data_IF_673451660236
#
_entry.id   IF_673451660236
#
_cell.length_a   1.000
_cell.length_b   1.000
_cell.length_c   1.000
_cell.angle_alpha   90.00
_cell.angle_beta   90.00
_cell.angle_gamma   90.00
#
_symmetry.space_group_name_H-M   'P 1'
#
loop_
_entity.id
_entity.type
_entity.pdbx_description
1 polymer ?
#
# COMPACT_ATOMS: atom_id res chain seq x y z
N UNK A 1 19.90 -34.81 -19.86
CA UNK A 1 20.72 -33.61 -19.00
C UNK A 1 20.35 -33.88 -17.93
N UNK A 2 21.55 -33.33 -17.34
CA UNK A 2 22.04 -33.83 -16.10
C UNK A 2 20.98 -33.13 -14.62
N UNK A 3 20.51 -34.39 -13.75
CA UNK A 3 19.66 -34.01 -13.17
C UNK A 3 19.44 -32.97 -12.05
N UNK A 4 20.80 -32.27 -12.02
CA UNK A 4 21.89 -31.41 -11.46
C UNK A 4 21.13 -29.79 -11.59
N UNK A 5 21.80 -30.23 -12.79
CA UNK A 5 21.82 -28.52 -13.98
C UNK A 5 19.99 -28.29 -14.20
N UNK A 6 19.33 -29.28 -14.82
CA UNK A 6 17.70 -29.35 -14.61
C UNK A 6 17.60 -28.95 -13.15
N UNK A 7 17.87 -29.21 -11.98
CA UNK A 7 17.29 -28.44 -10.61
C UNK A 7 17.80 -26.63 -10.36
N UNK A 8 18.69 -26.46 -11.04
CA UNK A 8 19.26 -25.33 -11.46
C UNK A 8 18.39 -24.22 -11.81
N UNK A 9 17.85 -24.77 -13.32
CA UNK A 9 17.01 -24.36 -14.09
C UNK A 9 15.88 -23.85 -13.57
N UNK A 10 15.32 -25.45 -13.14
CA UNK A 10 13.75 -24.62 -12.65
C UNK A 10 13.84 -23.53 -11.22
N UNK A 11 15.14 -23.52 -10.33
CA UNK A 11 14.42 -22.60 -9.31
C UNK A 11 15.07 -20.99 -10.10
N UNK A 12 15.72 -21.28 -11.47
CA UNK A 12 15.54 -19.69 -11.68
C UNK A 12 14.39 -19.10 -12.19
N UNK A 13 13.85 -20.21 -12.92
CA UNK A 13 12.78 -20.13 -13.88
C UNK A 13 11.34 -19.56 -12.53
N UNK A 14 11.25 -20.96 -11.57
CA UNK A 14 10.82 -20.24 -10.13
C UNK A 14 11.03 -18.78 -9.53
N UNK A 15 12.16 -18.54 -9.07
CA UNK A 15 12.85 -16.83 -8.99
C UNK A 15 12.20 -15.75 -10.20
N UNK A 16 12.60 -16.15 -11.35
CA UNK A 16 12.18 -15.25 -12.37
C UNK A 16 10.36 -15.03 -12.49
N UNK A 17 9.68 -16.29 -12.17
CA UNK A 17 8.27 -15.79 -11.86
C UNK A 17 7.98 -15.33 -10.62
N UNK A 18 8.38 -15.09 -9.79
CA UNK A 18 8.33 -14.21 -8.47
C UNK A 18 8.64 -12.99 -8.96
N UNK A 19 9.49 -12.63 -9.29
CA UNK A 19 9.74 -11.41 -9.74
C UNK A 19 9.19 -11.06 -10.60
N UNK A 20 8.20 -11.85 -11.85
CA UNK A 20 7.69 -10.83 -12.38
C UNK A 20 6.06 -10.79 -11.96
N UNK A 21 5.50 -11.55 -11.07
CA UNK A 21 4.57 -10.88 -10.03
C UNK A 21 4.63 -9.76 -9.09
N UNK A 22 5.71 -9.97 -8.59
CA UNK A 22 6.34 -8.39 -7.58
C UNK A 22 6.10 -7.65 -9.10
N UNK A 23 6.83 -7.61 -10.00
CA UNK A 23 6.85 -5.95 -11.06
C UNK A 23 5.55 -5.79 -11.25
N UNK A 24 4.33 -6.81 -11.93
CA UNK A 24 3.14 -6.76 -12.31
C UNK A 24 2.53 -5.77 -10.94
N UNK A 25 2.61 -6.60 -9.87
CA UNK A 25 1.64 -6.10 -8.83
C UNK A 25 2.17 -4.47 -8.37
N UNK A 26 3.35 -4.18 -8.39
CA UNK A 26 3.88 -2.98 -8.14
C UNK A 26 3.65 -1.79 -9.22
N UNK A 27 3.58 -2.26 -10.63
CA UNK A 27 3.42 -1.61 -12.12
C UNK A 27 1.69 -1.00 -11.70
N UNK A 28 0.57 -2.23 -11.45
CA UNK A 28 -0.64 -1.95 -11.49
C UNK A 28 -1.01 -0.67 -10.31
N UNK A 29 -0.37 -0.69 -9.21
CA UNK A 29 -0.36 0.15 -8.36
C UNK A 29 0.15 1.52 -8.48
N UNK A 30 0.89 2.03 -9.56
CA UNK A 30 1.75 2.71 -10.11
C UNK A 30 0.38 3.43 -10.94
N UNK A 31 0.34 2.29 -11.83
CA UNK A 31 -1.03 3.26 -12.85
C UNK A 31 -1.97 3.69 -12.16
N UNK A 32 -2.66 2.85 -10.97
CA UNK A 32 -4.05 3.45 -10.31
C UNK A 32 -3.37 4.66 -9.71
N UNK A 33 -2.16 5.14 -9.16
CA UNK A 33 -1.46 5.92 -8.36
C UNK A 33 -1.89 6.82 -9.51
N UNK A 34 -1.30 6.69 -10.43
CA UNK A 34 -1.50 8.18 -11.30
C UNK A 34 -2.60 8.38 -11.98
N UNK A 35 -3.52 7.40 -11.91
CA UNK A 35 -4.60 7.91 -12.45
C UNK A 35 -5.67 8.53 -11.44
N UNK A 36 -5.61 7.70 -10.17
CA UNK A 36 -7.07 8.24 -9.49
C UNK A 36 -6.41 9.00 -8.11
N UNK A 37 -4.75 8.46 -7.58
CA UNK A 37 -4.30 9.24 -6.52
C UNK A 37 -4.91 10.43 -6.35
N UNK A 38 -4.57 11.53 -7.32
CA UNK A 38 -5.28 13.15 -7.17
C UNK A 38 -6.17 12.86 -6.14
N UNK A 39 -7.30 12.37 -6.30
CA UNK A 39 -8.47 11.94 -5.58
C UNK A 39 -8.79 11.59 -4.07
N UNK A 40 -7.12 11.44 -3.65
CA UNK A 40 -7.01 11.06 -1.98
C UNK A 40 -5.50 12.03 -1.59
N UNK A 41 -4.87 12.76 -2.46
CA UNK A 41 -4.17 13.43 -2.00
C UNK A 41 -4.42 14.46 -1.58
N UNK A 42 -5.50 14.92 -2.05
CA UNK A 42 -6.75 15.88 -1.38
C UNK A 42 -7.27 15.81 -0.10
N UNK A 43 -7.75 14.74 -0.09
CA UNK A 43 -8.75 14.20 1.30
C UNK A 43 -7.11 14.03 2.35
N UNK A 44 -6.04 13.23 1.95
CA UNK A 44 -5.08 12.79 3.02
C UNK A 44 -4.59 14.25 3.42
N UNK A 45 -4.41 15.23 2.50
CA UNK A 45 -3.45 16.57 2.49
C UNK A 45 -4.17 17.16 3.57
N UNK A 46 -5.72 18.07 2.59
CA UNK A 46 -6.43 18.42 4.02
C UNK A 46 -6.81 18.12 5.40
N UNK A 47 -6.26 16.77 5.68
CA UNK A 47 -7.09 16.66 7.49
C UNK A 47 -8.64 16.19 7.42
N UNK A 48 -9.38 16.24 6.69
CA UNK A 48 -10.79 16.37 6.24
C UNK A 48 -10.97 14.79 6.53
N UNK A 49 -10.25 13.79 7.60
CA UNK A 49 -10.61 12.99 7.77
C UNK A 49 -12.06 12.95 8.71
N UNK A 50 -13.49 12.55 7.46
CA UNK A 50 -15.16 12.71 7.95
C UNK A 50 -14.67 12.02 9.20
N UNK A 51 -14.52 12.95 9.94
CA UNK A 51 -15.93 12.71 11.65
C UNK A 51 -16.08 11.04 12.61
N UNK A 52 -15.19 9.98 11.73
CA UNK A 52 -15.39 8.86 12.31
C UNK A 52 -14.48 7.95 12.92
N UNK A 53 -13.33 8.61 12.54
CA UNK A 53 -11.78 7.29 12.70
C UNK A 53 -10.10 8.10 12.99
N UNK A 54 -9.93 8.17 14.29
CA UNK A 54 -8.54 8.33 14.45
C UNK A 54 -7.81 9.64 14.39
N UNK A 55 -7.80 10.40 15.45
CA UNK A 55 -8.00 11.49 15.62
C UNK A 55 -6.03 11.53 15.68
N UNK A 56 -5.66 10.71 14.84
CA UNK A 56 -3.73 10.47 15.28
C UNK A 56 -3.55 11.88 13.82
N UNK A 57 -2.78 12.58 13.54
CA UNK A 57 -2.51 13.62 12.98
C UNK A 57 -1.55 13.37 11.90
N UNK A 58 -1.86 12.69 10.66
CA UNK A 58 -1.06 12.60 9.96
C UNK A 58 -0.60 14.03 9.07
N UNK A 59 0.16 14.36 9.77
CA UNK A 59 1.13 15.71 9.96
C UNK A 59 1.42 16.25 8.43
N UNK A 60 2.29 15.34 7.91
CA UNK A 60 2.60 14.45 6.97
C UNK A 60 2.61 13.50 6.48
N UNK A 61 2.17 13.11 4.58
CA UNK A 61 2.57 12.22 4.03
C UNK A 61 4.18 12.25 3.48
N UNK A 62 4.37 10.90 3.52
CA UNK A 62 5.60 11.40 2.70
C UNK A 62 5.08 10.77 0.86
N UNK A 63 4.71 9.72 0.91
CA UNK A 63 3.85 8.61 0.10
C UNK A 63 2.65 8.18 0.06
N UNK A 64 1.85 8.50 -0.62
CA UNK A 64 0.70 7.45 -1.00
C UNK A 64 0.67 6.56 -2.46
N UNK A 65 0.47 5.27 -2.47
CA UNK A 65 -0.17 4.54 -3.75
C UNK A 65 -1.55 3.87 -3.38
N UNK A 66 -2.18 3.79 -4.50
CA UNK A 66 -3.64 3.32 -4.75
C UNK A 66 -3.45 1.82 -4.99
N UNK A 67 -3.65 0.57 -3.65
CA UNK A 67 -3.33 -0.61 -4.22
C UNK A 67 -4.69 -1.10 -4.85
N UNK A 68 -5.81 -0.91 -5.19
CA UNK A 68 -6.74 -1.08 -5.20
C UNK A 68 -8.10 -0.09 -5.71
N UNK A 69 -8.91 -0.40 -6.57
CA UNK A 69 -9.77 1.20 -7.40
C UNK A 69 -11.15 0.60 -7.83
N UNK A 70 -12.32 0.46 -7.56
CA UNK A 70 -13.06 0.35 -8.00
C UNK A 70 -14.18 1.82 -8.33
N UNK A 71 -15.19 1.59 -8.38
CA UNK A 71 -16.21 2.54 -9.01
C UNK A 71 -16.63 3.04 -7.65
N UNK A 72 -16.93 2.37 -6.71
CA UNK A 72 -17.47 3.20 -4.99
C UNK A 72 -16.56 2.42 -4.32
N UNK A 73 -15.09 2.05 -4.04
CA UNK A 73 -14.40 1.52 -3.16
C UNK A 73 -13.07 1.78 -3.96
N UNK A 74 -11.63 2.23 -2.79
CA UNK A 74 -10.75 2.51 -2.63
C UNK A 74 -9.75 1.95 -1.70
N UNK A 75 -8.57 1.29 -1.73
CA UNK A 75 -7.84 1.45 -0.97
C UNK A 75 -6.10 1.69 -1.39
N UNK A 76 -6.16 2.43 -0.01
CA UNK A 76 -4.79 3.17 -0.19
C UNK A 76 -3.36 3.20 0.89
N UNK A 77 -2.55 2.80 0.20
CA UNK A 77 -1.51 2.81 1.22
C UNK A 77 -1.22 3.86 1.44
N UNK A 78 0.02 4.43 2.56
CA UNK A 78 0.04 5.82 2.74
C UNK A 78 0.95 5.79 3.79
N UNK A 79 2.25 6.00 3.86
CA UNK A 79 3.75 6.25 4.93
C UNK A 79 3.89 8.08 5.27
N UNK A 80 3.73 8.21 6.33
CA UNK A 80 3.78 9.21 7.45
C UNK A 80 5.21 9.45 7.45
N UNK A 81 5.75 10.92 7.47
CA UNK A 81 6.86 10.98 8.48
C UNK A 81 7.46 10.62 9.19
N UNK A 82 6.33 10.36 9.89
CA UNK A 82 6.82 9.59 11.18
C UNK A 82 7.09 8.50 11.74
N UNK A 83 7.17 7.32 10.02
CA UNK A 83 7.77 6.34 10.54
C UNK A 83 6.45 5.44 10.66
N UNK A 84 5.15 5.47 10.16
CA UNK A 84 4.44 4.91 9.98
C UNK A 84 3.60 4.53 7.91
N UNK A 85 3.41 3.22 8.03
CA UNK A 85 2.69 2.82 7.12
C UNK A 85 1.44 2.19 7.45
N UNK A 86 0.31 2.91 6.54
CA UNK A 86 -0.92 2.97 7.33
C UNK A 86 -1.53 2.39 6.09
N UNK A 87 -2.96 1.58 5.91
CA UNK A 87 -3.78 0.98 4.91
C UNK A 87 -5.21 1.94 5.30
N UNK A 88 -5.73 2.52 4.01
CA UNK A 88 -7.10 3.57 4.52
C UNK A 88 -7.98 2.72 3.06
N UNK A 89 -9.22 2.02 3.96
CA UNK A 89 -10.10 2.08 2.69
C UNK A 89 -10.97 3.26 2.81
N UNK A 90 -11.82 3.60 1.25
CA UNK A 90 -12.69 4.66 1.23
C UNK A 90 -13.67 3.66 0.44
N UNK A 91 -14.81 4.65 0.79
CA UNK A 91 -15.95 3.90 -0.15
C UNK A 91 -17.15 5.34 -0.42
N UNK A 92 -17.37 5.63 -1.70
CA UNK A 92 -18.34 6.46 -2.42
C UNK A 92 -19.41 6.13 -1.21
N UNK A 93 -19.48 7.51 -1.17
CA UNK A 93 -21.19 7.94 -0.65
C UNK A 93 -22.07 8.34 -1.69
N UNK A 94 -24.01 8.45 -1.57
CA UNK A 94 -24.49 8.87 -2.53
C UNK A 94 -24.39 10.13 -3.44
N UNK A 95 -23.20 11.56 -2.44
CA UNK A 95 -22.87 12.32 -2.88
C UNK A 95 -21.92 12.70 -3.46
N UNK A 96 -21.62 11.30 -4.25
CA UNK A 96 -19.81 10.60 -5.26
C UNK A 96 -19.12 11.50 -4.41
N UNK A 97 -19.13 11.57 -3.02
CA UNK A 97 -17.76 11.93 -2.06
C UNK A 97 -17.22 10.62 -1.45
N UNK A 98 -15.66 10.67 -1.44
CA UNK A 98 -15.26 9.21 -1.07
C UNK A 98 -14.93 9.54 0.63
N UNK A 99 -15.70 8.58 2.00
CA UNK A 99 -15.63 8.51 3.24
C UNK A 99 -14.78 7.30 3.60
N UNK A 100 -14.05 7.61 4.54
CA UNK A 100 -12.97 6.88 5.23
C UNK A 100 -13.86 5.86 6.12
N UNK A 101 -13.91 4.30 5.31
CA UNK A 101 -14.11 3.07 6.18
C UNK A 101 -13.87 2.69 6.93
N UNK A 102 -11.98 2.43 6.80
CA UNK A 102 -11.50 1.20 7.27
C UNK A 102 -9.97 1.80 7.35
N UNK A 103 -9.38 2.04 8.50
CA UNK A 103 -8.06 2.40 8.64
C UNK A 103 -7.14 0.94 9.89
N UNK A 104 -6.14 0.50 8.99
CA UNK A 104 -4.78 0.00 9.48
C UNK A 104 -3.90 0.41 9.36
N UNK A 105 -2.95 0.76 10.34
CA UNK A 105 -1.29 0.80 10.89
C UNK A 105 -1.18 -0.48 10.34
N UNK A 106 -0.10 -0.59 9.25
CA UNK A 106 0.65 -2.33 8.91
C UNK A 106 1.27 -1.81 9.49
N UNK A 107 2.50 -1.09 9.86
CA UNK A 107 4.02 -0.92 10.52
C UNK A 107 4.32 0.43 11.33
N UNK A 108 4.97 0.53 12.19
CA UNK A 108 5.15 1.54 12.58
C UNK A 108 7.10 1.12 13.14
N UNK A 109 7.08 2.48 13.05
CA UNK A 109 9.23 2.43 13.56
C UNK A 109 8.97 2.89 15.20
N UNK A 110 8.43 2.78 16.21
CA UNK A 110 8.04 3.29 16.94
C UNK A 110 7.06 2.50 17.80
N UNK A 111 6.57 1.35 16.99
CA UNK A 111 5.06 0.70 17.39
C UNK A 111 5.90 -0.96 17.41
N UNK A 112 4.34 -1.65 17.68
CA UNK A 112 4.61 -2.91 17.79
C UNK A 112 3.51 -4.07 16.57
N UNK A 113 3.24 -2.87 15.67
CA UNK A 113 2.90 -2.94 14.45
C UNK A 113 3.41 -3.62 13.52
N UNK A 114 3.84 -5.05 12.91
CA UNK A 114 4.49 -4.96 12.13
C UNK A 114 3.94 -6.47 10.66
N UNK A 115 2.86 -6.24 10.50
CA UNK A 115 2.24 -6.60 9.19
C UNK A 115 3.16 -6.49 7.96
N UNK A 116 3.04 -7.34 6.89
CA UNK A 116 3.37 -6.79 5.70
C UNK A 116 2.47 -6.44 4.37
N UNK A 117 2.42 -5.70 3.64
CA UNK A 117 1.46 -4.89 2.87
C UNK A 117 2.22 -5.43 1.52
N UNK A 118 1.42 -5.83 0.74
CA UNK A 118 1.36 -6.32 -1.05
C UNK A 118 1.56 -5.01 -1.67
N UNK A 119 2.01 -4.86 -2.82
CA UNK A 119 3.67 -4.65 -3.18
C UNK A 119 4.57 -4.59 -2.39
N UNK A 120 4.73 -3.75 -1.38
CA UNK A 120 5.56 -3.35 -1.03
C UNK A 120 5.73 -3.99 0.63
N UNK A 121 6.18 -4.80 1.24
CA UNK A 121 6.05 -5.61 2.16
C UNK A 121 8.24 -5.30 2.39
N UNK A 122 8.42 -4.84 1.71
CA UNK A 122 10.22 -3.96 1.72
C UNK A 122 9.85 -3.22 2.92
N UNK A 123 8.78 -2.22 2.68
CA UNK A 123 8.92 -0.76 3.78
C UNK A 123 8.80 -1.62 5.11
N UNK A 124 8.01 -2.77 5.61
CA UNK A 124 8.36 -3.08 7.10
C UNK A 124 9.24 -3.80 7.28
N UNK A 125 10.19 -4.09 6.45
CA UNK A 125 11.59 -4.77 6.76
C UNK A 125 12.64 -3.72 6.60
N UNK A 126 12.56 -2.67 6.09
CA UNK A 126 13.49 -1.55 5.84
C UNK A 126 13.34 -0.77 7.38
N UNK A 127 12.19 -0.34 7.95
CA UNK A 127 11.85 0.92 8.28
C UNK A 127 11.76 -0.28 10.35
N UNK A 128 11.27 -1.45 9.97
CA UNK A 128 10.89 -1.95 11.05
C UNK A 128 12.24 -2.86 11.51
N UNK A 129 13.37 -3.44 10.99
CA UNK A 129 14.46 -3.70 11.08
C UNK A 129 14.19 -5.47 10.95
N UNK A 130 13.04 -6.08 10.34
CA UNK A 130 12.37 -7.46 10.56
C UNK A 130 13.63 -8.71 9.59
#
# INVERSE_FOLDING_TARGET
MNNRRMFFTLIMILCFYVIAIQMVSIGKTEVLTVIYGKEFDEILLNGKMSDGAHKGTITKIDYMKVLDYSYDKATIYCVNRSGSGNVCTYEKNQDDCWTETKWKTVWSVSGSDSDMIWPYWWDTILNCGL
#
